data_IF_024990553541
#
_entry.id   IF_024990553541
#
_cell.length_a   1.000
_cell.length_b   1.000
_cell.length_c   1.000
_cell.angle_alpha   90.00
_cell.angle_beta   90.00
_cell.angle_gamma   90.00
#
_symmetry.space_group_name_H-M   'P 1'
#
loop_
_entity.id
_entity.type
_entity.pdbx_description
1 polymer ?
#
# COMPACT_ATOMS: atom_id res chain seq x y z
N UNK A 1 -43.39 -37.06 -47.67
CA UNK A 1 -41.73 -36.35 -47.46
C UNK A 1 -42.15 -34.93 -46.82
N UNK A 2 -42.27 -35.40 -45.06
CA UNK A 2 -41.91 -34.33 -44.30
C UNK A 2 -40.67 -33.38 -44.33
N UNK A 3 -40.43 -32.90 -44.54
CA UNK A 3 -39.43 -31.76 -44.66
C UNK A 3 -39.01 -31.19 -43.01
N UNK A 4 -38.59 -31.54 -42.29
CA UNK A 4 -37.65 -31.05 -40.70
C UNK A 4 -36.93 -30.29 -41.14
N UNK A 5 -37.47 -29.06 -40.64
CA UNK A 5 -35.89 -27.74 -40.62
C UNK A 5 -35.66 -27.44 -38.87
N UNK A 6 -34.41 -28.02 -38.86
CA UNK A 6 -33.42 -27.57 -37.73
C UNK A 6 -33.31 -26.79 -37.42
N UNK A 7 -33.44 -25.76 -36.69
CA UNK A 7 -32.93 -24.46 -36.57
C UNK A 7 -32.20 -24.31 -34.88
N UNK A 8 -30.66 -24.18 -36.05
CA UNK A 8 -29.08 -24.21 -35.09
C UNK A 8 -29.15 -22.49 -35.07
N UNK A 9 -29.91 -22.89 -33.41
CA UNK A 9 -29.58 -21.53 -32.21
C UNK A 9 -28.05 -21.13 -31.90
N UNK A 10 -26.94 -20.29 -32.22
CA UNK A 10 -26.38 -20.14 -31.83
C UNK A 10 -25.94 -19.26 -30.56
N UNK A 11 -26.11 -19.42 -29.54
CA UNK A 11 -25.68 -18.33 -28.55
C UNK A 11 -24.65 -18.41 -28.15
N UNK A 12 -24.59 -16.43 -28.47
CA UNK A 12 -23.70 -16.40 -28.27
C UNK A 12 -23.34 -15.61 -27.07
N UNK A 13 -22.62 -16.41 -26.14
CA UNK A 13 -22.49 -15.70 -24.60
C UNK A 13 -21.53 -14.40 -24.81
N UNK A 14 -21.83 -12.83 -25.10
CA UNK A 14 -20.48 -12.30 -24.69
C UNK A 14 -20.54 -12.04 -23.23
N UNK A 15 -19.35 -12.22 -23.07
CA UNK A 15 -18.60 -12.04 -21.58
C UNK A 15 -18.22 -10.44 -21.61
N UNK A 16 -18.95 -10.16 -21.03
CA UNK A 16 -18.45 -8.43 -20.39
C UNK A 16 -17.16 -9.36 -19.58
N UNK A 17 -15.56 -8.98 -20.26
CA UNK A 17 -15.08 -8.60 -19.40
C UNK A 17 -15.01 -6.82 -18.41
N UNK A 18 -15.17 -7.18 -17.71
CA UNK A 18 -15.13 -5.57 -16.48
C UNK A 18 -13.76 -5.27 -16.60
N UNK A 19 -12.94 -4.31 -17.06
CA UNK A 19 -11.76 -4.44 -17.02
C UNK A 19 -11.79 -3.21 -15.27
N UNK A 20 -11.84 -3.67 -14.42
CA UNK A 20 -11.60 -3.42 -13.08
C UNK A 20 -9.90 -2.47 -13.02
N UNK A 21 -10.16 -1.66 -13.55
CA UNK A 21 -8.17 -0.90 -13.59
C UNK A 21 -8.55 -0.33 -11.87
N UNK A 22 -7.53 -1.57 -11.68
CA UNK A 22 -7.87 -1.61 -10.16
C UNK A 22 -6.32 -2.04 -9.39
N UNK A 23 -5.50 -1.39 -8.23
CA UNK A 23 -4.39 -0.65 -7.92
C UNK A 23 -3.72 -1.58 -7.06
N UNK A 24 -5.36 -2.08 -5.75
CA UNK A 24 -5.02 -2.37 -4.57
C UNK A 24 -5.29 -1.58 -3.82
N UNK A 25 -5.57 -2.32 -2.66
CA UNK A 25 -6.36 -1.80 -1.14
C UNK A 25 -5.42 -2.22 0.19
N UNK A 26 -5.92 -2.08 1.36
CA UNK A 26 -5.98 -2.65 2.64
C UNK A 26 -6.88 -3.63 2.75
N UNK A 27 -5.83 -5.40 2.58
CA UNK A 27 -6.03 -6.70 2.99
C UNK A 27 -6.48 -6.44 4.43
N UNK A 28 -5.39 -6.01 5.20
CA UNK A 28 -5.70 -5.89 6.91
C UNK A 28 -4.99 -4.59 7.16
N UNK A 29 -5.57 -4.12 8.54
CA UNK A 29 -7.03 -4.22 8.64
C UNK A 29 -8.64 -3.90 7.65
N UNK A 30 -8.93 -4.80 7.74
CA UNK A 30 -9.90 -5.31 6.78
C UNK A 30 -10.97 -4.09 6.35
N UNK A 31 -10.79 -2.98 4.96
CA UNK A 31 -12.03 -1.97 4.80
C UNK A 31 -13.71 -2.65 4.78
N UNK A 32 -14.24 -1.72 5.03
CA UNK A 32 -15.52 -1.76 4.76
C UNK A 32 -15.93 -0.94 3.37
N UNK A 33 -16.65 -1.34 1.88
CA UNK A 33 -16.52 -0.55 1.16
C UNK A 33 -18.04 -0.12 1.06
N UNK A 34 -17.97 1.03 0.11
CA UNK A 34 -19.04 1.84 0.28
C UNK A 34 -19.86 1.17 -0.85
N UNK A 35 -20.09 0.48 -1.77
CA UNK A 35 -21.07 -0.08 -2.72
C UNK A 35 -20.25 -1.38 -2.59
N UNK A 36 -19.47 -1.89 -3.43
CA UNK A 36 -18.64 -3.00 -3.70
C UNK A 36 -17.01 -2.77 -3.82
N UNK A 37 -16.51 -4.26 -3.59
CA UNK A 37 -15.22 -3.77 -3.99
C UNK A 37 -14.70 -3.46 -4.44
N UNK A 38 -14.19 -2.23 -4.68
CA UNK A 38 -13.50 -1.37 -5.43
C UNK A 38 -12.22 -0.74 -5.35
N UNK A 39 -11.07 -1.56 -5.61
CA UNK A 39 -9.67 -1.26 -5.42
C UNK A 39 -8.72 -0.41 -6.46
N UNK A 40 -10.01 0.01 -7.06
CA UNK A 40 -9.08 1.14 -8.05
C UNK A 40 -8.91 2.35 -7.42
N UNK A 41 -7.81 3.06 -7.76
CA UNK A 41 -7.68 4.88 -7.46
C UNK A 41 -8.89 5.56 -7.52
N UNK A 42 -8.55 6.27 -6.58
CA UNK A 42 -9.76 7.87 -6.58
C UNK A 42 -9.91 8.65 -7.41
N UNK A 43 -8.72 9.27 -7.47
CA UNK A 43 -8.39 10.05 -8.44
C UNK A 43 -7.13 9.77 -9.56
N UNK A 44 -7.24 10.13 -10.91
CA UNK A 44 -6.12 10.08 -11.63
C UNK A 44 -5.69 11.32 -12.36
N UNK A 45 -4.77 11.84 -12.37
CA UNK A 45 -4.49 12.87 -12.72
C UNK A 45 -3.06 13.12 -13.86
N UNK A 46 -2.86 13.63 -15.06
CA UNK A 46 -1.32 14.30 -15.82
C UNK A 46 -0.74 15.13 -14.63
N UNK A 47 -0.19 14.78 -13.74
CA UNK A 47 1.20 15.78 -13.29
C UNK A 47 0.80 16.70 -12.49
N UNK A 48 0.17 16.44 -11.13
CA UNK A 48 -0.33 17.23 -10.03
C UNK A 48 0.73 18.45 -9.97
N UNK A 49 1.64 17.88 -9.76
CA UNK A 49 3.38 18.66 -10.12
C UNK A 49 4.14 18.39 -11.13
N UNK A 50 4.83 19.24 -12.02
CA UNK A 50 5.07 19.40 -13.31
C UNK A 50 6.68 18.72 -12.68
N UNK A 51 6.62 17.01 -11.89
CA UNK A 51 8.47 16.34 -12.04
C UNK A 51 8.35 15.68 -13.47
N UNK A 52 7.63 15.58 -14.55
CA UNK A 52 8.06 15.16 -16.09
C UNK A 52 7.62 13.54 -15.40
N UNK A 53 7.49 12.32 -16.83
CA UNK A 53 6.83 11.54 -16.87
C UNK A 53 7.44 10.27 -16.77
N UNK A 54 8.78 10.27 -16.28
CA UNK A 54 9.97 8.97 -15.52
C UNK A 54 10.98 9.63 -14.80
N UNK A 55 12.07 8.88 -15.01
CA UNK A 55 13.02 9.10 -14.24
C UNK A 55 12.70 9.03 -12.42
N UNK A 56 13.67 9.64 -11.31
CA UNK A 56 13.61 9.28 -10.16
C UNK A 56 12.25 10.24 -9.56
N UNK A 57 10.69 10.09 -9.63
CA UNK A 57 9.48 10.88 -9.93
C UNK A 57 9.48 10.91 -8.11
N UNK A 58 9.95 9.44 -7.65
CA UNK A 58 9.88 9.65 -6.03
C UNK A 58 10.65 10.77 -5.62
N UNK A 59 11.92 11.03 -5.91
CA UNK A 59 12.94 12.29 -5.37
C UNK A 59 12.42 13.13 -5.80
N UNK A 60 11.97 13.47 -6.94
CA UNK A 60 11.37 14.72 -7.30
C UNK A 60 9.87 15.10 -6.38
N UNK A 61 9.32 14.04 -6.01
CA UNK A 61 8.21 14.26 -5.40
C UNK A 61 8.36 15.07 -4.13
N UNK A 62 9.62 13.97 -3.31
CA UNK A 62 10.23 14.15 -2.04
C UNK A 62 10.59 15.86 -2.06
N UNK A 63 11.76 16.46 -2.53
CA UNK A 63 12.00 17.27 -3.30
C UNK A 63 10.73 18.58 -3.25
N UNK A 64 9.85 18.43 -3.93
CA UNK A 64 8.56 19.36 -4.05
C UNK A 64 7.84 19.46 -2.90
N UNK A 65 7.17 18.36 -2.48
CA UNK A 65 6.82 18.46 -1.38
C UNK A 65 7.58 19.01 0.05
N UNK A 66 9.12 18.72 0.27
CA UNK A 66 9.45 20.12 1.09
C UNK A 66 9.20 20.94 1.06
N UNK A 67 9.60 21.65 -0.52
CA UNK A 67 9.52 22.96 -0.84
C UNK A 67 7.96 23.75 -0.60
N UNK A 68 6.74 22.79 -0.82
CA UNK A 68 5.85 23.55 -0.68
C UNK A 68 4.77 23.02 0.82
N UNK A 69 6.38 22.42 1.77
CA UNK A 69 5.51 22.16 3.11
C UNK A 69 4.32 21.32 3.12
N UNK A 70 4.42 20.20 2.23
CA UNK A 70 2.82 19.11 1.68
C UNK A 70 4.00 17.57 1.81
N UNK A 71 2.55 17.35 3.18
CA UNK A 71 2.77 15.24 3.20
C UNK A 71 2.28 15.09 1.70
N UNK A 72 1.99 13.39 2.02
CA UNK A 72 1.55 13.08 1.06
C UNK A 72 0.22 12.67 1.04
N UNK A 73 -0.33 13.05 2.72
CA UNK A 73 -1.74 13.26 2.82
C UNK A 73 -2.49 14.21 1.81
N UNK A 74 -1.70 15.68 1.97
CA UNK A 74 -2.29 16.69 2.11
C UNK A 74 -2.42 16.68 0.48
N UNK A 75 -1.10 16.34 -0.34
CA UNK A 75 -1.69 16.01 -1.77
C UNK A 75 -2.78 15.03 -2.29
N UNK A 76 -2.78 13.73 -1.66
CA UNK A 76 -3.97 12.78 -1.78
C UNK A 76 -5.14 13.57 -1.65
N UNK A 77 -5.22 14.41 -0.33
CA UNK A 77 -6.29 14.56 0.06
C UNK A 77 -7.13 15.96 -1.03
N UNK A 78 -6.06 16.91 -1.62
CA UNK A 78 -6.45 17.57 -2.33
C UNK A 78 -6.54 16.97 -4.05
N UNK A 79 -6.01 16.09 -4.30
CA UNK A 79 -6.70 15.26 -5.38
C UNK A 79 -7.79 14.83 -5.49
N UNK A 80 -8.74 14.27 -4.06
CA UNK A 80 -9.84 13.33 -4.13
C UNK A 80 -10.67 14.38 -3.68
N UNK A 81 -10.34 15.34 -2.90
CA UNK A 81 -11.33 16.29 -2.67
C UNK A 81 -11.92 16.05 -1.58
N UNK A 82 -13.82 16.01 -1.69
CA UNK A 82 -13.89 15.25 -0.81
C UNK A 82 -14.54 13.88 -0.22
N UNK A 83 -13.71 13.12 -1.04
CA UNK A 83 -13.43 11.23 -1.01
C UNK A 83 -12.29 11.27 -0.19
N UNK A 84 -12.21 11.89 1.04
CA UNK A 84 -11.38 11.42 1.89
C UNK A 84 -11.02 10.45 2.68
N UNK A 85 -12.07 9.37 2.15
CA UNK A 85 -11.64 7.95 2.47
C UNK A 85 -11.89 6.81 1.33
N UNK A 86 -11.70 7.90 -0.10
CA UNK A 86 -11.84 6.95 -1.20
C UNK A 86 -12.90 6.15 -1.65
N UNK A 87 -13.21 4.72 -1.82
CA UNK A 87 -14.27 3.89 -2.15
C UNK A 87 -14.88 3.02 -0.57
N UNK A 88 -13.99 3.40 0.23
CA UNK A 88 -14.35 2.78 1.84
C UNK A 88 -14.99 3.82 2.70
N UNK A 89 -15.81 3.37 3.92
CA UNK A 89 -16.74 3.87 4.62
C UNK A 89 -15.67 3.99 5.60
N UNK A 90 -15.74 5.40 6.37
CA UNK A 90 -14.77 5.98 7.58
C UNK A 90 -15.92 5.41 9.12
N UNK A 91 -16.68 5.02 8.83
CA UNK A 91 -18.37 4.53 10.17
C UNK A 91 -18.72 3.20 9.66
N UNK A 92 -17.63 2.17 8.80
CA UNK A 92 -17.78 1.11 8.29
C UNK A 92 -17.77 -0.08 9.68
N UNK A 93 -17.84 -1.52 9.67
CA UNK A 93 -17.44 -2.59 10.21
C UNK A 93 -16.22 -2.50 10.62
N UNK A 94 -16.34 -1.93 12.35
CA UNK A 94 -14.69 -1.58 13.09
C UNK A 94 -13.96 -3.14 13.51
N UNK A 95 -13.02 -3.21 12.67
CA UNK A 95 -11.85 -4.19 12.69
C UNK A 95 -11.07 -4.11 13.95
N UNK A 96 -10.73 -5.11 14.81
CA UNK A 96 -9.59 -5.23 16.34
C UNK A 96 -8.25 -4.49 15.28
N UNK A 97 -7.48 -4.12 16.34
CA UNK A 97 -6.44 -3.37 15.89
C UNK A 97 -5.50 -4.69 15.93
N UNK A 98 -4.78 -4.96 14.63
CA UNK A 98 -3.86 -5.75 14.44
C UNK A 98 -2.93 -6.19 15.20
N UNK A 99 -2.78 -7.44 15.84
CA UNK A 99 -1.77 -7.93 16.73
C UNK A 99 -0.16 -7.78 16.56
N UNK A 100 -0.32 -8.55 15.69
CA UNK A 100 1.11 -8.11 14.55
C UNK A 100 1.85 -7.27 14.63
N UNK A 101 1.25 -6.06 14.69
CA UNK A 101 1.76 -4.75 14.65
C UNK A 101 1.79 -4.22 12.62
N UNK A 102 0.88 -4.93 12.19
CA UNK A 102 1.05 -4.72 10.91
C UNK A 102 -0.14 -4.17 10.28
N UNK A 103 -0.37 -3.65 8.70
CA UNK A 103 -0.85 -3.32 8.17
C UNK A 103 -0.57 -4.12 6.38
N UNK A 104 -1.54 -4.43 6.18
CA UNK A 104 -1.39 -5.35 4.78
C UNK A 104 -1.99 -4.92 3.67
N UNK A 105 -1.24 -4.43 2.57
CA UNK A 105 -1.32 -3.70 1.27
C UNK A 105 -1.18 -5.39 0.09
N UNK A 106 -2.90 -5.06 -0.75
CA UNK A 106 -2.69 -6.29 -1.51
C UNK A 106 -2.94 -5.86 -2.87
N UNK A 107 -2.37 -6.12 -3.86
CA UNK A 107 -1.88 -5.63 -5.04
C UNK A 107 -3.60 -6.12 -6.09
N UNK A 108 -4.37 -5.40 -6.57
CA UNK A 108 -5.15 -6.01 -7.60
C UNK A 108 -5.01 -7.32 -8.18
N UNK A 109 -3.60 -7.28 -8.70
CA UNK A 109 -3.36 -8.22 -9.87
C UNK A 109 -2.14 -9.53 -8.87
N UNK A 110 -2.87 -9.49 -7.87
CA UNK A 110 -2.05 -10.01 -6.21
C UNK A 110 -0.37 -9.35 -5.93
N UNK A 111 -0.34 -9.83 -5.04
CA UNK A 111 0.76 -8.99 -4.52
C UNK A 111 1.14 -7.78 -3.79
N UNK A 112 2.16 -6.64 -4.28
CA UNK A 112 2.09 -5.63 -3.37
C UNK A 112 1.80 -3.92 -4.09
N UNK A 113 2.13 -3.18 -3.66
CA UNK A 113 2.51 -1.92 -4.33
C UNK A 113 2.76 -2.56 -5.64
N UNK A 114 2.13 -2.19 -7.25
CA UNK A 114 2.45 -2.08 -8.12
C UNK A 114 3.12 -0.66 -8.92
N UNK A 115 3.28 -0.24 -8.43
CA UNK A 115 3.76 1.51 -8.80
C UNK A 115 4.65 1.97 -7.43
N UNK A 116 6.00 2.65 -8.37
CA UNK A 116 6.51 3.30 -7.27
C UNK A 116 6.01 4.65 -7.08
N UNK A 117 6.23 5.18 -5.17
CA UNK A 117 5.18 6.45 -4.85
C UNK A 117 5.11 6.32 -3.61
N UNK A 118 5.49 7.32 -3.01
CA UNK A 118 5.16 7.90 -1.02
C UNK A 118 3.99 7.49 -0.82
N UNK A 119 4.07 6.45 0.64
CA UNK A 119 2.56 6.09 1.37
C UNK A 119 2.63 6.93 2.74
N UNK A 120 1.92 6.93 3.71
CA UNK A 120 1.81 7.72 4.63
C UNK A 120 0.21 6.85 5.40
N UNK A 121 0.52 6.67 6.54
CA UNK A 121 -0.57 5.57 7.34
C UNK A 121 -0.39 6.85 8.58
N UNK A 122 -2.05 7.13 8.95
CA UNK A 122 -2.26 7.87 9.77
C UNK A 122 -4.04 6.62 11.26
N UNK A 123 -3.55 6.97 12.29
CA UNK A 123 -4.18 6.80 12.98
C UNK A 123 -5.21 7.88 13.59
N UNK A 124 -6.04 8.33 13.37
CA UNK A 124 -6.65 9.09 13.25
C UNK A 124 -5.90 10.58 12.63
N UNK A 125 -5.77 11.51 13.46
CA UNK A 125 -4.57 12.48 13.05
C UNK A 125 -3.03 12.23 13.03
N UNK A 126 -2.99 11.27 13.28
CA UNK A 126 -1.47 10.87 13.84
C UNK A 126 -0.78 10.09 12.53
N UNK A 127 0.39 10.61 12.04
CA UNK A 127 0.86 9.49 10.81
C UNK A 127 1.88 8.97 11.82
N UNK A 128 1.06 7.36 11.31
CA UNK A 128 2.79 6.20 12.05
C UNK A 128 3.39 5.94 11.24
N UNK A 129 3.33 5.79 10.18
CA UNK A 129 4.17 5.36 8.91
C UNK A 129 4.31 6.55 7.54
N UNK A 130 5.29 6.87 7.62
CA UNK A 130 5.61 7.30 6.21
C UNK A 130 6.44 6.39 5.45
N UNK A 131 6.90 6.65 3.92
CA UNK A 131 7.84 6.35 2.98
C UNK A 131 7.74 6.55 2.11
N UNK A 132 9.01 7.27 1.32
CA UNK A 132 9.17 7.55 -0.05
C UNK A 132 8.74 7.13 -0.99
N UNK A 133 8.80 5.62 -0.96
CA UNK A 133 8.67 4.64 -1.94
C UNK A 133 7.86 3.23 -1.69
N UNK A 134 6.67 3.05 -1.21
CA UNK A 134 6.09 1.97 -1.09
C UNK A 134 6.06 0.57 -1.29
N UNK A 135 6.41 0.77 -3.14
CA UNK A 135 6.93 -0.25 -3.93
C UNK A 135 8.27 -0.86 -3.13
N UNK A 136 9.32 0.30 -3.09
CA UNK A 136 10.84 -0.47 -2.41
C UNK A 136 10.49 -1.01 -1.11
N UNK A 137 10.20 -0.17 -0.14
CA UNK A 137 10.38 -0.73 1.11
C UNK A 137 9.22 -1.78 1.38
N UNK A 138 8.44 -1.74 1.05
CA UNK A 138 6.96 -3.14 1.45
C UNK A 138 7.40 -3.83 -0.01
N UNK A 139 7.94 -4.67 0.25
CA UNK A 139 7.81 -5.77 -0.45
C UNK A 139 6.69 -7.10 -0.35
N UNK A 140 6.04 -6.46 -1.81
CA UNK A 140 4.89 -7.84 -1.64
C UNK A 140 5.04 -8.91 -3.01
N UNK A 141 4.74 -10.05 -3.21
CA UNK A 141 4.69 -11.21 -3.68
C UNK A 141 4.49 -10.54 -5.09
N UNK A 142 4.33 -11.60 -6.13
CA UNK A 142 4.40 -11.83 -7.67
C UNK A 142 3.15 -11.55 -8.30
N UNK A 143 2.76 -10.57 -9.08
CA UNK A 143 1.54 -10.51 -9.68
C UNK A 143 1.19 -11.73 -9.85
N UNK A 144 -0.43 -12.53 -9.19
CA UNK A 144 -1.28 -13.58 -8.91
C UNK A 144 -0.64 -14.24 -7.65
N UNK A 145 0.36 -13.66 -7.02
CA UNK A 145 0.62 -13.97 -5.73
C UNK A 145 -0.82 -13.35 -4.05
N UNK A 146 -1.10 -14.08 -3.71
CA UNK A 146 -1.63 -13.85 -2.09
C UNK A 146 -0.68 -13.11 -1.27
N UNK A 147 0.67 -13.03 -1.42
CA UNK A 147 1.60 -12.50 -0.43
C UNK A 147 1.26 -10.69 -0.85
N UNK A 148 0.86 -10.13 0.73
CA UNK A 148 0.48 -8.58 0.43
C UNK A 148 1.65 -8.05 0.95
N UNK A 149 2.00 -6.65 0.64
CA UNK A 149 3.13 -5.72 0.96
C UNK A 149 2.84 -5.12 2.41
N UNK A 150 3.41 -6.02 3.24
CA UNK A 150 3.44 -5.71 5.10
C UNK A 150 3.97 -4.20 5.60
N UNK A 151 3.34 -3.63 6.08
CA UNK A 151 4.07 -2.56 6.44
C UNK A 151 3.75 -2.32 8.47
N UNK A 152 5.14 -2.35 8.71
CA UNK A 152 5.21 -1.78 10.41
C UNK A 152 4.05 -0.95 10.67
N UNK A 153 3.20 -0.92 11.84
CA UNK A 153 2.59 0.09 12.09
C UNK A 153 2.50 0.29 13.92
N UNK A 154 2.75 1.39 14.53
CA UNK A 154 2.93 1.67 15.42
C UNK A 154 1.64 2.31 15.80
N UNK A 155 0.42 0.70 16.33
CA UNK A 155 -0.40 1.23 16.83
C UNK A 155 -1.00 1.52 18.29
N UNK A 156 0.09 2.10 18.43
CA UNK A 156 0.10 2.90 20.74
C UNK A 156 -0.50 4.03 20.72
N UNK A 157 -0.91 4.70 19.67
CA UNK A 157 -1.91 5.68 19.44
C UNK A 157 -3.62 5.66 19.52
N UNK A 158 -3.88 4.49 19.11
CA UNK A 158 -5.09 3.71 19.13
C UNK A 158 -5.57 3.30 20.30
N UNK A 159 -6.81 3.75 21.15
CA UNK A 159 -7.23 3.44 22.54
C UNK A 159 -8.32 3.65 22.78
N UNK A 160 -9.30 2.78 22.25
CA UNK A 160 -10.52 2.00 22.17
C UNK A 160 -10.70 2.35 20.50
N UNK A 161 -11.37 4.02 20.08
CA UNK A 161 -11.95 3.53 18.65
C UNK A 161 -10.88 4.54 17.89
N UNK A 162 -10.46 4.49 17.06
CA UNK A 162 -9.84 5.42 15.90
C UNK A 162 -10.06 4.70 14.33
N UNK A 163 -9.92 5.77 13.52
CA UNK A 163 -9.61 5.50 12.15
C UNK A 163 -8.17 5.46 11.30
N UNK A 164 -8.06 4.01 11.03
CA UNK A 164 -6.93 3.75 10.52
C UNK A 164 -7.25 4.38 9.08
N UNK A 165 -6.29 5.02 8.24
CA UNK A 165 -5.72 5.68 7.14
C UNK A 165 -4.66 5.41 6.21
N UNK A 166 -4.57 4.91 5.42
CA UNK A 166 -3.45 5.41 4.23
C UNK A 166 -3.89 6.02 3.05
N UNK A 167 -2.78 6.52 3.04
CA UNK A 167 -2.57 7.66 1.97
C UNK A 167 -1.84 6.77 0.46
N UNK A 168 -2.11 6.67 -0.36
CA UNK A 168 -0.81 6.16 -1.55
C UNK A 168 -1.01 7.10 -2.47
N UNK A 169 0.09 7.67 -3.28
CA UNK A 169 0.46 8.18 -3.96
C UNK A 169 0.93 7.30 -5.10
N UNK A 170 0.50 6.96 -6.50
CA UNK A 170 1.09 6.15 -7.35
C UNK A 170 1.68 6.85 -8.32
N UNK A 171 3.13 6.44 -8.98
CA UNK A 171 3.41 7.14 -10.35
C UNK A 171 3.68 6.40 -11.58
N UNK A 172 2.90 6.32 -12.53
CA UNK A 172 2.72 5.87 -13.42
C UNK A 172 2.92 6.22 -14.99
N UNK A 173 4.34 6.74 -15.23
CA UNK A 173 4.51 7.81 -16.35
C UNK A 173 4.15 9.05 -15.38
N UNK A 174 3.78 10.28 -16.64
CA UNK A 174 2.83 11.21 -15.94
C UNK A 174 1.96 10.76 -15.09
N UNK A 175 1.21 9.95 -14.67
CA UNK A 175 -0.11 9.67 -14.29
C UNK A 175 0.23 9.38 -13.09
N UNK A 176 -0.27 10.28 -12.24
CA UNK A 176 -0.46 9.92 -10.30
C UNK A 176 -1.77 9.59 -10.12
N UNK A 177 -2.18 8.69 -9.80
CA UNK A 177 -2.86 8.05 -9.10
C UNK A 177 -2.72 8.07 -7.81
N UNK A 178 -4.26 8.23 -7.18
CA UNK A 178 -4.58 8.46 -5.24
C UNK A 178 -5.04 7.34 -4.81
N UNK A 179 -4.95 6.39 -3.66
CA UNK A 179 -5.10 5.57 -3.17
C UNK A 179 -5.36 6.06 -1.89
N UNK A 180 -6.85 5.88 -1.53
CA UNK A 180 -7.20 6.50 0.22
C UNK A 180 -7.89 5.22 0.12
N UNK A 181 -7.76 4.38 1.75
CA UNK A 181 -8.63 3.41 2.31
C UNK A 181 -8.65 3.78 3.83
N UNK A 182 -10.14 3.52 4.05
CA UNK A 182 -10.57 3.92 5.61
C UNK A 182 -10.63 2.79 6.90
N UNK A 183 -10.49 2.59 7.68
CA UNK A 183 -10.60 1.62 7.87
C UNK A 183 -10.73 1.84 9.89
N UNK A 184 -12.12 1.62 10.08
CA UNK A 184 -12.47 1.95 11.23
C UNK A 184 -11.95 0.52 12.57
N UNK A 185 -11.22 0.98 13.74
CA UNK A 185 -10.73 0.19 14.40
C UNK A 185 -11.06 0.02 15.66
N UNK A 186 -11.11 -0.85 16.78
CA UNK A 186 -11.40 -0.90 17.70
C UNK A 186 -10.28 -1.87 18.76
N UNK A 187 -10.24 -1.53 19.79
CA UNK A 187 -9.12 -1.91 21.02
C UNK A 187 -8.12 -0.84 21.06
N UNK A 188 -7.05 -1.68 22.09
CA UNK A 188 -5.78 -0.83 22.29
C UNK A 188 -4.71 -1.66 21.71
N UNK A 189 -3.85 -0.81 20.95
CA UNK A 189 -2.57 -0.86 20.56
C UNK A 189 -1.33 -0.82 21.30
N UNK A 190 -1.50 -0.54 22.35
CA UNK A 190 -0.76 -0.48 23.52
C UNK A 190 -0.99 -1.76 24.17
N UNK A 191 0.52 -2.68 23.92
CA UNK A 191 0.71 -3.61 24.03
C UNK A 191 0.11 -3.99 25.71
N UNK A 192 -0.93 -4.56 25.80
CA UNK A 192 -0.73 -5.04 26.92
C UNK A 192 -0.63 -6.57 26.57
N UNK A 193 0.67 -7.02 27.76
CA UNK A 193 1.25 -8.55 28.22
C UNK A 193 -0.21 -9.17 27.59
N UNK A 194 -0.20 -9.93 27.24
CA UNK A 194 -1.49 -10.81 27.31
C UNK A 194 -1.51 -11.84 28.39
N UNK A 195 -2.59 -11.13 29.40
CA UNK A 195 -3.34 -12.10 30.07
C UNK A 195 -4.61 -12.49 28.84
N UNK A 196 -4.26 -13.74 29.47
CA UNK A 196 -5.30 -14.83 28.79
C UNK A 196 -6.21 -14.38 29.55
N UNK A 197 -7.69 -13.43 29.10
CA UNK A 197 -8.71 -13.74 30.00
C UNK A 197 -9.86 -14.83 29.23
N UNK A 198 -10.00 -15.98 29.62
CA UNK A 198 -10.90 -17.36 29.04
C UNK A 198 -12.15 -16.66 29.76
N UNK A 199 -12.96 -16.48 29.16
CA UNK A 199 -14.57 -16.24 29.26
C UNK A 199 -15.25 -17.99 30.08
N UNK A 200 -15.31 -17.97 31.34
CA UNK A 200 -16.17 -18.38 31.52
C UNK A 200 -16.89 -17.80 32.89
N UNK A 201 -18.31 -17.11 33.23
CA UNK A 201 -19.17 -16.75 33.37
C UNK A 201 -19.61 -17.44 34.95
N UNK A 202 -19.94 -17.14 36.28
CA UNK A 202 -20.46 -17.29 36.96
C UNK A 202 -20.67 -16.44 38.53
N UNK A 203 -21.69 -15.45 38.51
CA UNK A 203 -22.02 -15.39 39.26
C UNK A 203 -21.48 -14.71 41.27
N UNK A 204 -21.71 -14.27 41.82
CA UNK A 204 -21.99 -13.88 43.04
C UNK A 204 -21.52 -14.28 44.19
N UNK A 205 -21.21 -13.48 45.20
CA UNK A 205 -21.53 -12.98 46.32
C UNK A 205 -20.81 -12.29 47.54
N UNK A 206 -21.16 -11.52 47.99
CA UNK A 206 -20.78 -10.66 49.31
C UNK A 206 -19.49 -10.92 49.87
N UNK A 207 -18.73 -9.62 50.45
CA UNK A 207 -18.02 -9.76 51.18
C UNK A 207 -18.11 -9.40 52.82
N UNK A 208 -17.77 -9.91 54.10
CA UNK A 208 -17.06 -8.76 54.51
C UNK A 208 -15.48 -8.95 55.34
N UNK A 209 -15.01 -7.96 55.48
CA UNK A 209 -13.30 -7.70 56.35
C UNK A 209 -13.14 -8.34 57.10
N UNK A 210 -12.18 -8.91 57.49
CA UNK A 210 -11.06 -8.29 59.08
C UNK A 210 -9.70 -7.84 58.59
N UNK A 211 -9.18 -7.10 59.51
CA UNK A 211 -7.84 -6.75 59.78
C UNK A 211 -7.14 -7.33 60.28
N UNK A 212 -5.68 -7.35 60.26
CA UNK A 212 -4.42 -7.87 61.82
C UNK A 212 -3.36 -7.12 61.03
N UNK A 213 -3.03 -6.56 61.51
CA UNK A 213 -0.95 -6.20 62.01
C UNK A 213 0.02 -7.28 62.48
N UNK A 214 0.80 -7.36 61.90
CA UNK A 214 2.02 -8.22 62.98
C UNK A 214 3.08 -8.65 61.76
N UNK A 215 4.14 -8.02 61.34
CA UNK A 215 5.48 -7.32 61.98
C UNK A 215 6.11 -8.88 61.45
N UNK A 216 7.46 -8.33 60.96
CA UNK A 216 8.86 -8.96 61.33
C UNK A 216 9.37 -10.43 60.82
N UNK A 217 10.59 -9.94 59.70
CA UNK A 217 12.05 -10.24 59.93
C UNK A 217 12.71 -11.24 59.06
N UNK A 218 13.67 -10.88 58.53
CA UNK A 218 14.83 -11.55 57.73
C UNK A 218 14.78 -13.00 57.21
N UNK A 219 15.90 -12.93 56.06
CA UNK A 219 17.33 -13.40 56.13
C UNK A 219 17.62 -13.26 54.74
N UNK A 220 19.15 -13.13 54.54
CA UNK A 220 20.29 -12.72 54.45
C UNK A 220 21.25 -12.59 53.29
N UNK A 221 21.98 -11.29 52.85
CA UNK A 221 23.31 -11.51 52.24
C UNK A 221 23.28 -11.81 51.38
N UNK A 222 23.84 -12.05 50.30
CA UNK A 222 25.68 -10.97 49.72
C UNK A 222 26.06 -10.65 48.62
N UNK A 223 26.44 -9.30 48.85
CA UNK A 223 27.86 -8.77 47.94
C UNK A 223 28.51 -9.79 47.10
N UNK A 224 28.69 -9.42 45.63
CA UNK A 224 29.93 -9.08 45.28
C UNK A 224 29.76 -7.55 44.12
N UNK A 225 30.35 -7.06 44.71
CA UNK A 225 30.95 -5.70 43.82
C UNK A 225 32.24 -5.94 43.00
N UNK A 226 33.13 -4.89 42.26
CA UNK A 226 34.27 -4.95 41.75
C UNK A 226 34.48 -5.58 39.84
N UNK A 227 35.11 -4.65 39.30
CA UNK A 227 35.47 -3.66 39.15
C UNK A 227 35.67 -3.20 37.50
N UNK A 228 35.64 -1.86 37.39
CA UNK A 228 36.42 -1.17 36.53
C UNK A 228 37.23 -1.70 35.72
N UNK A 229 37.91 -0.67 34.74
CA UNK A 229 38.83 -0.10 34.00
C UNK A 229 38.71 0.75 32.49
N UNK A 230 39.27 1.65 32.60
CA UNK A 230 39.09 3.16 31.45
C UNK A 230 40.44 2.72 31.06
N UNK A 231 40.36 3.22 29.23
CA UNK A 231 41.68 4.13 28.85
C UNK A 231 41.53 3.92 27.49
N UNK A 232 40.97 5.11 27.06
CA UNK A 232 41.87 6.41 26.03
C UNK A 232 42.77 6.02 25.09
N UNK A 233 42.07 6.56 23.97
CA UNK A 233 42.90 7.44 23.21
C UNK A 233 44.32 6.49 22.13
N UNK A 234 43.87 6.57 20.79
CA UNK A 234 44.13 7.32 19.65
C UNK A 234 44.16 7.07 18.15
N UNK A 235 44.11 7.80 17.64
CA UNK A 235 44.56 8.59 16.18
C UNK A 235 45.09 7.79 15.18
N UNK A 236 43.99 7.61 13.85
CA UNK A 236 44.30 7.48 12.49
C UNK A 236 45.67 7.41 12.23
N UNK A 237 46.07 6.64 10.85
CA UNK A 237 45.87 7.26 9.34
C UNK A 237 45.51 6.15 8.60
N UNK A 238 44.74 6.37 7.64
CA UNK A 238 44.48 6.25 5.93
C UNK A 238 45.80 5.65 4.96
N UNK A 239 45.29 4.47 4.47
CA UNK A 239 46.40 4.76 3.08
C UNK A 239 45.65 5.01 1.92
N UNK A 240 46.02 5.80 1.12
CA UNK A 240 45.87 6.17 -0.22
C UNK A 240 45.96 5.59 -1.72
N UNK A 241 45.21 5.84 -2.60
CA UNK A 241 45.03 4.97 -3.92
C UNK A 241 46.06 4.45 -4.48
N UNK A 242 45.54 3.78 -5.34
CA UNK A 242 46.98 3.36 -6.53
C UNK A 242 45.07 3.40 -7.66
N UNK A 243 45.96 4.15 -8.70
CA UNK A 243 45.31 4.22 -9.75
C UNK A 243 45.91 3.03 -11.06
N UNK A 244 45.16 2.63 -12.19
CA UNK A 244 45.54 2.03 -13.63
C UNK A 244 45.24 0.98 -14.41
N UNK A 245 44.73 1.07 -15.48
CA UNK A 245 44.00 2.08 -16.39
C UNK A 245 43.07 0.96 -17.00
N UNK A 246 42.22 1.72 -17.68
CA UNK A 246 41.47 1.35 -18.92
C UNK A 246 41.64 0.42 -19.52
N UNK A 247 40.46 -0.70 -19.91
CA UNK A 247 40.72 -1.75 -21.23
C UNK A 247 38.90 -1.10 -21.63
N UNK A 248 38.92 -0.34 -23.07
CA UNK A 248 37.93 -0.42 -23.56
C UNK A 248 37.14 -1.63 -24.02
N UNK A 249 36.13 -1.99 -23.62
CA UNK A 249 35.39 -3.51 -24.02
C UNK A 249 34.38 -2.60 -25.53
N UNK A 250 34.94 -2.31 -26.37
CA UNK A 250 33.83 -1.83 -27.41
C UNK A 250 32.97 -3.04 -27.79
N UNK A 251 31.51 -2.58 -28.02
CA UNK A 251 30.34 -2.97 -27.78
C UNK A 251 30.34 -3.64 -29.50
N UNK A 252 30.52 -4.80 -29.45
CA UNK A 252 30.44 -5.41 -30.98
C UNK A 252 29.05 -5.41 -31.57
N UNK A 253 27.72 -4.57 -32.05
CA UNK A 253 26.75 -4.69 -32.47
C UNK A 253 26.68 -5.66 -33.45
N UNK A 254 25.69 -6.55 -32.84
CA UNK A 254 25.28 -7.84 -34.05
C UNK A 254 24.30 -7.13 -35.23
N UNK A 255 24.64 -7.25 -36.19
CA UNK A 255 23.56 -6.90 -37.32
C UNK A 255 22.00 -7.64 -37.09
N UNK A 256 21.32 -6.93 -36.77
CA UNK A 256 19.70 -7.28 -37.03
C UNK A 256 19.68 -8.01 -38.68
N UNK A 257 18.57 -8.91 -38.31
CA UNK A 257 18.48 -9.76 -39.73
C UNK A 257 17.30 -8.73 -40.86
N UNK A 258 18.01 -8.11 -42.17
CA UNK A 258 16.67 -7.33 -42.78
C UNK A 258 16.34 -8.75 -43.73
N UNK A 259 14.36 -7.73 -43.15
CA UNK A 259 13.24 -8.66 -43.53
C UNK A 259 13.07 -8.37 -45.27
N UNK A 260 13.02 -9.27 -46.11
CA UNK A 260 12.80 -9.35 -46.87
C UNK A 260 11.60 -9.39 -47.30
N UNK A 261 10.74 -7.77 -47.95
CA UNK A 261 9.54 -7.93 -48.47
C UNK A 261 8.93 -9.16 -49.52
N UNK A 262 8.48 -10.12 -49.22
CA UNK A 262 7.81 -10.54 -50.36
C UNK A 262 6.09 -10.44 -50.34
N UNK A 263 5.35 -9.97 -51.59
CA UNK A 263 3.75 -10.06 -51.38
C UNK A 263 2.87 -11.20 -50.76
N UNK A 264 2.15 -11.31 -50.22
CA UNK A 264 1.19 -12.41 -49.31
C UNK A 264 -0.66 -12.02 -49.76
N UNK A 265 -1.00 -12.50 -50.85
CA UNK A 265 -2.56 -12.29 -50.85
C UNK A 265 -3.56 -12.32 -49.35
N UNK A 266 -4.41 -11.78 -49.58
CA UNK A 266 -5.28 -11.41 -48.73
C UNK A 266 -6.32 -12.75 -48.26
N UNK A 267 -6.37 -13.11 -46.93
CA UNK A 267 -7.47 -14.21 -46.51
C UNK A 267 -7.74 -13.79 -44.85
N UNK A 268 -8.79 -13.02 -44.85
CA UNK A 268 -9.19 -12.34 -43.45
C UNK A 268 -9.86 -13.25 -42.79
N UNK A 269 -9.37 -13.72 -41.30
CA UNK A 269 -9.43 -14.28 -40.34
C UNK A 269 -9.30 -13.20 -39.16
N UNK A 270 -10.44 -12.84 -38.30
CA UNK A 270 -10.40 -12.29 -36.68
C UNK A 270 -9.62 -12.16 -35.70
N UNK A 271 -8.31 -11.65 -35.81
CA UNK A 271 -7.64 -11.55 -34.24
C UNK A 271 -8.41 -10.83 -33.37
N UNK A 272 -8.78 -10.61 -32.45
CA UNK A 272 -9.34 -9.99 -30.88
C UNK A 272 -8.14 -9.11 -30.39
N UNK A 273 -8.00 -7.87 -31.27
CA UNK A 273 -6.79 -7.01 -29.97
C UNK A 273 -7.92 -6.40 -29.26
N UNK A 274 -7.28 -7.17 -27.79
CA UNK A 274 -7.98 -6.65 -26.27
C UNK A 274 -6.44 -5.73 -26.46
N UNK A 275 -6.75 -4.07 -26.39
CA UNK A 275 -6.34 -3.55 -26.16
C UNK A 275 -7.22 -2.04 -25.94
N UNK A 276 -7.41 -1.97 -24.55
CA UNK A 276 -8.64 -0.75 -24.50
C UNK A 276 -7.96 0.90 -24.43
N UNK A 277 -8.61 1.31 -25.60
CA UNK A 277 -8.16 2.87 -25.52
C UNK A 277 -9.42 3.52 -25.14
N UNK A 278 -9.09 4.57 -23.93
CA UNK A 278 -10.33 5.11 -23.23
C UNK A 278 -10.94 6.23 -24.64
N UNK A 279 -12.37 6.16 -24.59
CA UNK A 279 -12.64 6.79 -25.40
C UNK A 279 -13.16 8.50 -24.47
N UNK A 280 -12.43 9.40 -25.35
CA UNK A 280 -12.86 10.87 -24.86
C UNK A 280 -13.75 11.42 -24.85
N UNK A 281 -15.01 11.37 -24.37
CA UNK A 281 -16.16 12.11 -24.39
C UNK A 281 -16.46 13.21 -24.31
N UNK A 282 -15.95 14.41 -25.68
CA UNK A 282 -15.92 15.54 -25.52
C UNK A 282 -17.81 16.08 -25.12
N UNK A 283 -17.83 17.12 -23.84
CA UNK A 283 -19.45 17.40 -23.86
C UNK A 283 -18.87 18.68 -24.32
N UNK A 284 -19.75 18.84 -25.73
CA UNK A 284 -20.15 20.55 -26.76
C UNK A 284 -21.06 21.18 -25.28
N UNK A 285 -20.05 22.08 -25.26
CA UNK A 285 -21.23 23.15 -24.36
C UNK A 285 -21.72 24.31 -25.71
N UNK A 286 -23.11 24.23 -25.42
CA UNK A 286 -24.42 24.95 -26.11
C UNK A 286 -24.38 26.32 -25.50
N UNK A 287 -23.65 27.23 -25.61
CA UNK A 287 -24.18 28.77 -25.14
C UNK A 287 -25.49 29.17 -25.74
N UNK A 288 -26.26 29.67 -24.82
CA UNK A 288 -26.98 30.44 -24.95
C UNK A 288 -27.63 31.82 -24.81
N UNK A 289 -27.31 32.93 -25.44
CA UNK A 289 -27.85 33.76 -25.43
C UNK A 289 -28.87 34.35 -25.17
#
# INVERSE_FOLDING_TARGET
>A
MLTTATISSAFVVATFITCADAHGYIEQPKATWKDSPNPGWVTNVDNYWDIGSGGDQVGAFKKMAEEKGMSVKDVVLDMVGSQSCGNTLPDGEAQPVPTDGKAKWLGNGGGGFTHTGPCEIYLDDKMVLHSDDCEDEFKGGDVGSTQTSDMPVDYSSCNGKCLFTIYWLAFQNEQWQSYVNCVPLTGSGSSATQAQASSTGADSTDAPSTETQGSNTETPSTSTQSTEASSTGAQTPSPQATEAPLAAAQLTQAPSPATTQAPSTETEAPEVDTKCIPTRRLRKMMLAY
#
